data_IF_369718353230
#
_entry.id   IF_369718353230
#
_cell.length_a   1.000
_cell.length_b   1.000
_cell.length_c   1.000
_cell.angle_alpha   90.00
_cell.angle_beta   90.00
_cell.angle_gamma   90.00
#
_symmetry.space_group_name_H-M   'P 1'
#
loop_
_entity.id
_entity.type
_entity.pdbx_description
1 polymer ?
#
# COMPACT_ATOMS: atom_id res chain seq x y z
N UNK A 1 -2.12 15.34 20.81
CA UNK A 1 -2.72 15.21 19.58
C UNK A 1 -3.22 13.96 19.06
N UNK A 2 -2.11 12.81 18.24
CA UNK A 2 -1.86 11.48 17.89
C UNK A 2 -2.61 10.85 19.11
N UNK A 3 -1.79 10.56 19.83
CA UNK A 3 -2.41 9.83 21.22
C UNK A 3 -3.82 9.74 21.73
N UNK A 4 -4.36 11.53 21.69
CA UNK A 4 -5.50 11.57 22.17
C UNK A 4 -6.83 11.22 20.44
N UNK A 5 -5.76 10.75 19.73
CA UNK A 5 -7.06 10.37 18.59
C UNK A 5 -7.33 8.76 18.50
N UNK A 6 -5.64 8.10 18.66
CA UNK A 6 -5.74 6.64 18.90
C UNK A 6 -6.58 6.32 20.54
N UNK A 7 -6.89 6.92 20.99
CA UNK A 7 -7.76 6.89 22.55
C UNK A 7 -9.28 6.86 22.13
N UNK A 8 -9.38 8.11 21.20
CA UNK A 8 -10.44 8.24 20.77
C UNK A 8 -11.27 7.18 19.78
N UNK A 9 -10.21 6.38 19.17
CA UNK A 9 -10.23 5.20 18.31
C UNK A 9 -10.65 3.93 19.01
N UNK A 10 -9.87 3.45 20.24
CA UNK A 10 -9.79 2.37 20.60
C UNK A 10 -11.27 2.75 21.84
N UNK A 11 -11.73 3.93 22.48
CA UNK A 11 -13.16 3.60 23.38
C UNK A 11 -14.12 3.90 22.41
N UNK A 12 -13.96 4.28 20.79
CA UNK A 12 -15.18 3.91 20.23
C UNK A 12 -15.58 2.58 19.65
N UNK A 13 -16.73 2.60 19.17
CA UNK A 13 -17.59 1.22 19.00
C UNK A 13 -17.39 1.62 17.78
N UNK A 14 -16.40 1.35 16.99
CA UNK A 14 -16.32 1.00 15.85
C UNK A 14 -16.00 -0.16 14.82
N UNK A 15 -16.28 -0.94 13.54
CA UNK A 15 -16.11 -1.85 13.24
C UNK A 15 -14.65 -1.52 12.70
N UNK A 16 -13.76 -2.72 13.52
CA UNK A 16 -12.05 -2.09 13.03
C UNK A 16 -11.14 -3.36 12.93
N UNK A 17 -10.09 -3.72 11.93
CA UNK A 17 -9.27 -4.61 11.53
C UNK A 17 -8.10 -4.12 11.93
N UNK A 18 -7.62 -5.23 12.25
CA UNK A 18 -5.91 -4.87 12.76
C UNK A 18 -5.38 -3.83 14.38
N UNK A 19 -4.15 -3.79 14.39
CA UNK A 19 -4.15 -3.25 16.00
C UNK A 19 -3.51 -1.65 15.65
N UNK A 20 -3.87 -0.98 16.41
CA UNK A 20 -3.56 0.21 16.66
C UNK A 20 -2.66 1.28 17.10
N UNK A 21 -1.87 -0.02 17.56
CA UNK A 21 -0.19 0.07 18.21
C UNK A 21 0.86 -1.07 17.67
N UNK A 22 2.09 -1.13 17.56
CA UNK A 22 2.20 0.62 17.63
C UNK A 22 2.15 1.93 15.89
N UNK A 23 2.07 2.83 16.28
CA UNK A 23 1.55 3.42 15.39
C UNK A 23 2.94 4.60 14.89
N UNK A 24 3.39 3.71 13.27
CA UNK A 24 4.19 4.95 12.75
C UNK A 24 4.02 5.89 11.64
N UNK A 25 3.50 5.85 11.73
CA UNK A 25 3.52 6.78 10.19
C UNK A 25 3.57 8.12 10.91
N UNK A 26 3.54 9.12 9.94
CA UNK A 26 3.66 10.92 9.89
C UNK A 26 2.20 11.28 9.88
N UNK A 27 1.96 12.49 10.60
CA UNK A 27 0.36 12.61 10.55
C UNK A 27 0.61 14.41 10.80
N UNK A 28 2.08 14.90 9.48
CA UNK A 28 2.13 16.26 9.76
C UNK A 28 2.66 16.15 8.32
N UNK A 29 2.76 17.29 7.45
CA UNK A 29 3.87 17.51 5.99
C UNK A 29 4.87 17.67 6.72
N UNK A 30 5.63 18.01 7.85
CA UNK A 30 6.95 18.32 8.18
C UNK A 30 7.45 16.55 8.15
N UNK A 31 6.88 15.97 9.25
CA UNK A 31 7.04 14.74 8.88
C UNK A 31 7.00 13.56 7.75
N UNK A 32 5.76 14.16 6.54
CA UNK A 32 5.42 13.50 5.21
C UNK A 32 7.28 13.74 4.71
N UNK A 33 7.67 15.38 4.64
CA UNK A 33 8.89 15.61 4.02
C UNK A 33 9.59 14.68 4.84
N UNK A 34 10.15 14.19 5.94
CA UNK A 34 11.16 13.84 6.75
C UNK A 34 11.17 12.21 6.14
N UNK A 35 9.56 11.17 5.94
CA UNK A 35 9.91 9.92 5.30
C UNK A 35 10.50 10.23 3.81
N UNK A 36 9.93 11.31 2.97
CA UNK A 36 10.36 11.84 1.71
C UNK A 36 12.57 11.83 1.51
N UNK A 37 12.79 12.81 2.47
CA UNK A 37 14.22 12.59 2.35
C UNK A 37 14.92 11.24 3.17
N UNK A 38 14.58 10.46 4.27
CA UNK A 38 14.80 9.39 4.02
C UNK A 38 14.72 8.16 3.41
N UNK A 39 13.85 8.64 2.21
CA UNK A 39 13.42 7.40 1.26
C UNK A 39 14.06 7.71 0.24
N UNK A 40 14.91 9.11 -0.30
CA UNK A 40 15.85 9.42 -1.40
C UNK A 40 17.07 9.29 -0.63
N UNK A 41 17.13 9.91 0.34
CA UNK A 41 18.42 9.60 1.08
C UNK A 41 19.02 8.02 1.01
N UNK A 42 18.27 7.11 1.87
CA UNK A 42 18.62 5.72 1.61
C UNK A 42 18.48 5.02 0.67
N UNK A 43 16.99 5.07 0.47
CA UNK A 43 16.07 3.72 -0.40
C UNK A 43 16.01 3.92 -1.68
N UNK A 44 16.22 5.01 -1.95
CA UNK A 44 16.04 5.40 -3.61
C UNK A 44 17.05 4.61 -4.55
N UNK A 45 18.57 4.56 -3.95
CA UNK A 45 19.69 4.24 -4.95
C UNK A 45 19.01 2.48 -5.03
N UNK A 46 18.29 1.89 -4.67
CA UNK A 46 18.15 0.16 -3.94
C UNK A 46 16.90 -0.01 -4.54
N UNK A 47 16.28 1.00 -4.69
CA UNK A 47 14.36 0.72 -5.33
C UNK A 47 14.40 0.02 -6.29
N UNK A 48 15.02 -0.15 -7.28
CA UNK A 48 14.84 -0.65 -8.45
C UNK A 48 15.57 -2.11 -8.52
N UNK A 49 16.13 -2.61 -8.11
CA UNK A 49 16.88 -4.20 -7.63
C UNK A 49 15.87 -4.73 -7.00
N UNK A 50 15.01 -4.58 -5.65
CA UNK A 50 14.73 -4.67 -4.97
C UNK A 50 13.25 -4.66 -4.81
N UNK A 51 12.00 -4.01 -6.00
CA UNK A 51 11.35 -3.54 -6.36
C UNK A 51 9.79 -4.60 -6.08
N UNK A 52 10.00 -6.12 -6.38
CA UNK A 52 9.79 -7.05 -7.08
C UNK A 52 9.80 -8.23 -5.35
N UNK A 53 11.30 -7.82 -4.59
CA UNK A 53 11.56 -8.80 -4.07
C UNK A 53 10.25 -9.00 -2.63
N UNK A 54 10.36 -10.27 -2.00
CA UNK A 54 9.65 -10.26 -0.70
C UNK A 54 10.52 -11.40 0.04
N UNK A 55 10.74 -10.64 1.68
CA UNK A 55 11.73 -11.08 2.45
C UNK A 55 10.73 -11.33 3.78
N UNK A 56 11.09 -12.71 4.54
CA UNK A 56 10.01 -13.20 5.94
C UNK A 56 11.32 -11.94 6.64
N UNK A 57 10.56 -11.11 7.60
CA UNK A 57 10.85 -10.13 8.64
C UNK A 57 11.10 -8.94 8.08
N UNK A 58 11.29 -9.04 6.75
CA UNK A 58 11.17 -6.98 6.47
C UNK A 58 10.23 -6.72 5.57
N UNK A 59 9.57 -5.70 6.39
CA UNK A 59 8.13 -5.36 5.87
C UNK A 59 8.15 -4.21 4.65
N UNK A 60 9.08 -3.72 4.33
CA UNK A 60 9.49 -2.78 3.85
C UNK A 60 10.62 -2.78 2.76
N UNK A 61 11.56 -3.09 2.78
CA UNK A 61 12.77 -3.19 1.98
C UNK A 61 12.75 -1.44 1.49
N UNK A 62 13.06 -1.59 0.39
CA UNK A 62 13.40 -0.51 -0.40
C UNK A 62 12.12 0.28 -0.92
N UNK A 63 10.92 0.53 -0.38
CA UNK A 63 9.69 0.60 -0.79
C UNK A 63 9.71 2.53 0.14
N UNK A 64 9.15 3.19 -0.65
CA UNK A 64 9.38 5.02 0.08
C UNK A 64 8.33 5.29 1.30
N UNK A 65 7.02 3.97 1.16
CA UNK A 65 6.11 4.31 1.78
C UNK A 65 5.40 5.94 2.18
N UNK A 66 5.48 6.30 0.86
CA UNK A 66 4.91 7.38 0.59
C UNK A 66 3.76 7.60 0.65
N UNK A 67 2.86 6.62 0.23
CA UNK A 67 1.24 6.30 -0.47
C UNK A 67 0.41 7.34 0.46
N UNK A 68 0.53 7.00 1.50
CA UNK A 68 -0.59 7.55 2.11
C UNK A 68 -0.31 9.21 2.49
N UNK A 69 0.72 9.54 2.37
CA UNK A 69 1.34 11.38 2.39
C UNK A 69 0.95 11.66 1.21
N UNK A 70 0.95 11.19 0.25
CA UNK A 70 0.64 11.66 -1.39
C UNK A 70 -0.76 11.94 -1.61
N UNK A 71 -1.56 10.38 -1.27
CA UNK A 71 -3.56 10.30 -0.70
C UNK A 71 -4.37 11.12 -0.01
N UNK A 72 -3.16 11.57 0.85
CA UNK A 72 -4.05 12.91 1.74
C UNK A 72 -3.34 13.87 1.72
N UNK A 73 -2.82 14.18 0.44
CA UNK A 73 -2.45 16.03 0.11
C UNK A 73 -1.01 15.97 1.01
N UNK A 74 -0.47 15.44 2.11
CA UNK A 74 0.54 15.63 2.97
C UNK A 74 1.65 16.00 1.87
N UNK A 75 1.91 15.11 -0.04
CA UNK A 75 2.74 15.76 -0.53
C UNK A 75 2.12 15.37 -1.65
N UNK A 76 2.67 16.31 -2.40
CA UNK A 76 2.22 16.58 -3.94
C UNK A 76 3.03 15.72 -4.59
N UNK A 77 2.64 14.91 -6.01
CA UNK A 77 3.22 13.91 -6.53
C UNK A 77 4.47 14.62 -7.36
N UNK A 78 4.83 15.62 -7.78
CA UNK A 78 5.63 16.85 -8.68
C UNK A 78 6.50 17.10 -7.52
N UNK A 79 6.49 17.36 -6.31
CA UNK A 79 7.66 17.80 -5.44
C UNK A 79 8.70 16.14 -4.82
N UNK A 80 7.59 15.15 -5.02
CA UNK A 80 8.46 13.83 -4.50
C UNK A 80 9.35 13.57 -6.05
N UNK A 81 9.05 13.79 -7.29
CA UNK A 81 9.68 13.56 -8.63
C UNK A 81 10.66 14.45 -8.76
N UNK A 82 10.69 15.60 -8.19
CA UNK A 82 11.83 16.78 -8.12
C UNK A 82 12.76 16.33 -7.55
N UNK A 83 12.64 15.30 -5.91
CA UNK A 83 13.48 15.28 -5.30
C UNK A 83 13.97 13.88 -6.07
N UNK A 84 13.62 13.53 -6.52
CA UNK A 84 14.25 12.38 -7.19
C UNK A 84 15.36 12.53 -8.14
N UNK A 85 14.16 13.40 -9.27
CA UNK A 85 15.57 14.05 -10.09
C UNK A 85 16.76 15.03 -9.38
N UNK A 86 16.63 15.66 -8.75
CA UNK A 86 17.77 16.29 -7.92
C UNK A 86 18.55 15.42 -7.25
N UNK A 87 18.45 14.37 -6.36
CA UNK A 87 19.09 13.50 -6.29
C UNK A 87 19.91 12.76 -7.10
N UNK A 88 19.19 12.38 -8.29
CA UNK A 88 19.90 11.31 -9.48
C UNK A 88 21.05 12.66 -9.97
N UNK A 89 20.92 13.96 -10.45
CA UNK A 89 21.78 15.23 -11.01
C UNK A 89 22.72 15.02 -9.91
N UNK A 90 22.81 14.78 -8.63
CA UNK A 90 23.39 15.24 -7.75
C UNK A 90 24.16 13.77 -7.30
N UNK A 91 24.08 12.84 -6.96
CA UNK A 91 24.33 11.79 -6.57
C UNK A 91 24.83 10.83 -7.73
N UNK A 92 24.33 10.78 -9.18
CA UNK A 92 24.53 9.94 -9.64
C UNK A 92 23.84 8.54 -9.67
N UNK A 93 22.78 8.49 -8.62
CA UNK A 93 22.17 7.07 -8.61
C UNK A 93 21.59 6.82 -9.73
N UNK A 94 21.19 5.41 -9.51
CA UNK A 94 21.29 4.36 -10.76
C UNK A 94 19.62 5.07 -11.52
N UNK A 95 19.73 4.61 -12.99
CA UNK A 95 18.57 5.24 -13.23
C UNK A 95 17.50 4.64 -13.52
N UNK A 96 17.90 3.44 -13.28
CA UNK A 96 16.73 2.06 -13.14
C UNK A 96 15.99 2.17 -11.93
N UNK A 97 16.84 2.47 -10.78
CA UNK A 97 16.20 3.06 -9.45
C UNK A 97 15.25 4.19 -9.44
N UNK A 98 15.62 5.13 -10.11
CA UNK A 98 15.22 6.36 -10.04
C UNK A 98 14.05 6.62 -11.27
N UNK A 99 14.39 5.71 -12.29
CA UNK A 99 13.11 5.88 -13.34
C UNK A 99 11.90 5.41 -12.68
N UNK A 100 12.23 3.95 -12.43
CA UNK A 100 11.61 2.72 -11.78
C UNK A 100 10.42 3.36 -10.61
N UNK A 101 11.46 4.57 -10.06
CA UNK A 101 10.20 5.10 -8.81
C UNK A 101 8.63 6.38 -9.17
N UNK A 102 9.94 7.34 -10.38
CA UNK A 102 9.18 8.23 -10.83
C UNK A 102 7.71 7.45 -11.85
N UNK A 103 8.71 6.28 -12.57
CA UNK A 103 7.27 5.72 -13.28
C UNK A 103 5.67 4.95 -12.58
N UNK A 104 6.40 4.36 -11.23
CA UNK A 104 5.07 4.83 -10.10
C UNK A 104 4.37 5.95 -9.84
N UNK A 105 4.56 6.54 -10.18
CA UNK A 105 4.16 7.94 -9.92
C UNK A 105 3.41 8.45 -10.64
N UNK A 106 4.50 8.92 -12.12
CA UNK A 106 3.83 9.91 -13.03
C UNK A 106 3.23 8.87 -13.84
N UNK A 107 3.86 7.43 -14.02
CA UNK A 107 3.08 6.70 -14.84
C UNK A 107 1.30 5.97 -14.09
N UNK A 108 1.95 5.14 -13.17
CA UNK A 108 0.70 4.37 -12.81
C UNK A 108 -0.47 5.05 -12.04
N UNK A 109 0.37 5.87 -11.28
CA UNK A 109 -1.12 6.82 -10.37
C UNK A 109 -1.61 7.53 -10.90
N UNK A 110 -1.32 8.12 -12.27
CA UNK A 110 -1.70 8.99 -13.04
C UNK A 110 -2.75 8.24 -14.00
N UNK A 111 -2.11 7.19 -14.57
CA UNK A 111 -2.76 6.35 -14.94
C UNK A 111 -4.48 5.55 -14.49
N UNK A 112 -3.69 5.55 -13.51
CA UNK A 112 -5.20 4.89 -12.39
C UNK A 112 -5.77 5.66 -12.14
N UNK A 113 -5.63 6.92 -11.46
CA UNK A 113 -6.61 8.07 -11.63
C UNK A 113 -7.36 8.16 -12.39
N UNK A 114 -7.07 8.23 -13.92
CA UNK A 114 -7.85 8.94 -15.11
C UNK A 114 -8.91 7.64 -15.80
N UNK A 115 -8.45 6.14 -15.50
CA UNK A 115 -8.79 5.12 -15.79
C UNK A 115 -10.22 5.28 -14.71
N UNK A 116 -10.03 5.72 -13.32
CA UNK A 116 -11.05 5.93 -11.88
C UNK A 116 -12.15 6.44 -13.03
N UNK A 117 -12.29 8.08 -13.27
CA UNK A 117 -12.66 8.75 -13.79
C UNK A 117 -13.46 8.57 -15.42
N UNK A 118 -12.45 7.76 -16.40
CA UNK A 118 -12.73 7.00 -17.49
C UNK A 118 -13.72 6.09 -17.74
N UNK A 119 -14.14 5.40 -16.67
CA UNK A 119 -14.62 4.13 -16.32
C UNK A 119 -16.04 4.08 -15.73
N UNK A 120 -16.27 5.29 -15.09
CA UNK A 120 -17.67 5.66 -14.23
C UNK A 120 -17.58 4.76 -12.97
N UNK A 121 -18.85 4.85 -12.76
CA UNK A 121 -19.30 4.04 -11.45
C UNK A 121 -19.25 2.58 -11.27
N UNK A 122 -20.06 2.11 -12.32
CA UNK A 122 -20.15 1.03 -12.36
C UNK A 122 -19.29 0.07 -12.79
N UNK A 123 -17.89 0.40 -12.76
CA UNK A 123 -16.40 -0.33 -13.33
C UNK A 123 -16.41 -1.47 -11.91
N UNK A 124 -16.73 -0.90 -10.77
CA UNK A 124 -16.40 -1.66 -8.81
C UNK A 124 -17.61 -2.95 -9.46
N UNK A 125 -18.43 -2.68 -10.61
CA UNK A 125 -19.37 -4.17 -10.55
C UNK A 125 -19.33 -5.08 -11.76
N UNK A 126 -17.90 -4.89 -12.04
CA UNK A 126 -17.43 -5.79 -13.22
C UNK A 126 -17.06 -6.67 -13.07
N UNK A 127 -17.35 -8.08 -13.29
CA UNK A 127 -16.85 -9.45 -12.97
C UNK A 127 -16.81 -10.21 -14.24
N UNK A 128 -15.59 -10.12 -14.40
CA UNK A 128 -15.68 -10.41 -15.46
C UNK A 128 -15.87 -12.33 -15.62
N UNK A 129 -14.55 -12.72 -15.11
CA UNK A 129 -14.69 -14.05 -14.45
C UNK A 129 -16.21 -14.64 -14.16
N UNK A 130 -17.16 -13.84 -13.11
CA UNK A 130 -18.38 -14.22 -12.58
C UNK A 130 -17.97 -15.05 -11.14
N UNK A 131 -16.58 -14.39 -10.41
CA UNK A 131 -16.82 -15.34 -9.53
C UNK A 131 -17.96 -14.90 -8.23
N UNK A 132 -17.79 -15.79 -7.49
CA UNK A 132 -18.92 -15.31 -6.43
C UNK A 132 -18.16 -16.01 -5.09
N UNK A 133 -17.23 -16.69 -4.54
CA UNK A 133 -16.69 -16.95 -3.74
C UNK A 133 -16.55 -15.99 -2.71
N UNK A 134 -17.11 -15.89 -1.28
CA UNK A 134 -16.69 -15.43 -0.23
C UNK A 134 -15.52 -14.96 0.28
N UNK A 135 -15.01 -13.65 0.67
CA UNK A 135 -13.56 -13.33 1.52
C UNK A 135 -13.38 -14.40 2.32
N UNK A 136 -12.40 -16.05 2.62
CA UNK A 136 -12.31 -16.52 3.48
C UNK A 136 -11.99 -16.21 5.27
N UNK A 137 -12.28 -16.33 6.05
CA UNK A 137 -12.26 -15.85 6.96
C UNK A 137 -11.37 -15.67 7.84
N UNK A 138 -9.97 -16.40 7.24
CA UNK A 138 -8.55 -16.15 7.49
C UNK A 138 -7.72 -14.65 7.06
N UNK A 139 -8.88 -14.12 6.19
CA UNK A 139 -8.39 -12.83 5.81
C UNK A 139 -8.33 -11.64 7.22
N UNK A 140 -9.37 -12.24 7.99
CA UNK A 140 -9.43 -11.59 9.03
C UNK A 140 -8.73 -12.05 10.34
N UNK A 141 -8.58 -13.15 10.64
CA UNK A 141 -7.66 -13.87 11.62
C UNK A 141 -6.40 -15.16 10.76
N UNK A 142 -5.81 -14.17 10.50
CA UNK A 142 -4.31 -14.02 10.48
C UNK A 142 -3.29 -15.30 10.93
N UNK A 143 -3.70 -15.37 12.40
CA UNK A 143 -2.79 -16.06 13.56
C UNK A 143 -3.26 -17.53 13.39
N UNK A 144 -4.57 -17.80 13.43
CA UNK A 144 -5.11 -19.31 13.23
C UNK A 144 -5.56 -19.85 11.97
N UNK A 145 -5.50 -19.24 10.96
CA UNK A 145 -6.15 -20.14 9.99
C UNK A 145 -5.80 -19.82 8.51
N UNK A 146 -4.84 -19.65 8.66
CA UNK A 146 -4.07 -19.86 7.04
C UNK A 146 -2.74 -20.27 7.34
N UNK A 147 -2.78 -21.81 6.46
CA UNK A 147 -1.65 -22.56 6.63
C UNK A 147 -0.75 -22.27 5.45
N UNK A 148 -0.82 -21.28 4.68
CA UNK A 148 -0.05 -20.81 3.30
C UNK A 148 0.89 -19.44 3.93
N UNK A 149 2.30 -19.99 3.92
CA UNK A 149 2.82 -18.92 4.70
C UNK A 149 2.96 -17.60 4.25
N UNK A 150 2.85 -17.78 2.88
CA UNK A 150 3.40 -16.10 2.33
C UNK A 150 1.87 -15.33 2.77
N UNK A 151 0.50 -16.35 2.65
CA UNK A 151 -0.68 -15.32 2.78
C UNK A 151 -0.24 -14.55 4.44
N UNK A 152 -0.28 -16.02 5.10
CA UNK A 152 0.10 -15.44 6.51
C UNK A 152 0.64 -14.40 6.81
N UNK A 153 2.10 -14.61 6.56
CA UNK A 153 2.99 -13.41 6.74
C UNK A 153 2.72 -11.98 6.13
N UNK A 154 1.75 -11.82 4.99
CA UNK A 154 1.40 -10.63 4.30
C UNK A 154 0.10 -10.35 5.42
N UNK A 155 -0.71 -11.05 5.43
CA UNK A 155 -1.88 -10.68 6.38
C UNK A 155 -1.24 -10.43 7.52
N UNK A 156 -0.40 -10.89 8.57
CA UNK A 156 -0.06 -10.40 9.65
C UNK A 156 0.74 -9.48 9.64
N UNK A 157 1.50 -8.86 8.90
CA UNK A 157 2.11 -7.57 8.36
C UNK A 157 0.79 -6.99 8.37
N UNK A 158 -0.06 -6.75 7.32
CA UNK A 158 -1.50 -5.51 7.58
C UNK A 158 -1.83 -5.44 8.87
N UNK A 159 -2.02 -6.59 9.29
CA UNK A 159 -3.00 -6.51 10.29
C UNK A 159 -2.29 -5.81 11.65
N UNK A 160 -0.52 -6.05 11.53
CA UNK A 160 0.45 -4.39 12.89
C UNK A 160 0.35 -3.39 12.31
N UNK A 161 0.43 -3.74 10.84
CA UNK A 161 1.32 -1.82 10.22
C UNK A 161 0.24 -1.60 9.56
N UNK A 162 -0.84 -1.79 8.68
CA UNK A 162 -1.35 -1.28 8.29
C UNK A 162 -0.80 -1.22 6.56
N UNK A 163 -0.24 -1.86 6.32
CA UNK A 163 0.36 -1.92 5.20
C UNK A 163 0.99 -3.38 4.54
N UNK A 164 1.12 -3.33 2.93
CA UNK A 164 1.84 -4.30 2.15
C UNK A 164 2.67 -3.49 0.51
N UNK A 165 3.74 -3.44 0.89
CA UNK A 165 4.13 -3.19 -0.26
C UNK A 165 3.68 -3.78 -1.97
N UNK A 166 3.38 -2.89 -3.18
CA UNK A 166 3.15 -3.82 -4.45
C UNK A 166 3.06 -5.34 -4.54
N UNK A 167 4.14 -6.01 -4.73
CA UNK A 167 4.57 -7.27 -5.27
C UNK A 167 3.69 -8.37 -4.16
N UNK A 168 3.36 -7.96 -2.73
CA UNK A 168 2.39 -8.51 -1.81
C UNK A 168 0.90 -9.18 -2.11
N UNK A 169 0.72 -7.11 -2.00
CA UNK A 169 -1.05 -7.22 -3.12
C UNK A 169 -1.00 -8.04 -4.00
N UNK A 170 -0.54 -7.79 -5.09
CA UNK A 170 -0.47 -8.50 -6.98
C UNK A 170 -0.09 -9.94 -6.37
N UNK A 171 1.02 -10.11 -6.13
CA UNK A 171 1.33 -11.70 -6.27
C UNK A 171 0.86 -12.35 -5.07
N UNK A 172 0.42 -12.26 -3.74
CA UNK A 172 0.34 -12.46 -2.75
C UNK A 172 -1.57 -12.94 -2.73
N UNK A 173 -1.83 -11.35 -2.32
CA UNK A 173 -3.40 -11.55 -1.89
C UNK A 173 -4.49 -11.37 -3.11
N UNK A 174 -4.20 -10.50 -4.59
CA UNK A 174 -4.87 -9.93 -5.93
C UNK A 174 -5.00 -11.53 -6.32
N UNK A 175 -3.69 -12.14 -6.69
CA UNK A 175 -3.39 -14.06 -6.91
C UNK A 175 -4.02 -14.90 -6.66
N UNK A 176 -3.78 -14.60 -4.95
CA UNK A 176 -4.79 -15.74 -4.42
C UNK A 176 -6.34 -15.56 -4.30
N UNK A 177 -6.94 -14.46 -4.23
CA UNK A 177 -8.22 -14.10 -4.90
C UNK A 177 -9.01 -14.66 -6.36
N UNK A 178 -7.66 -14.40 -7.12
CA UNK A 178 -8.04 -14.43 -8.45
C UNK A 178 -8.19 -15.90 -8.84
N UNK A 179 -7.64 -16.91 -8.32
CA UNK A 179 -7.26 -18.14 -8.46
C UNK A 179 -8.66 -19.21 -7.87
N UNK A 180 -8.65 -18.24 -6.43
CA UNK A 180 -9.49 -18.97 -5.61
C UNK A 180 -11.35 -18.48 -5.94
N UNK A 181 -10.88 -18.03 -7.24
CA UNK A 181 -12.76 -17.13 -7.74
C UNK A 181 -13.35 -16.53 -6.23
N UNK A 182 -12.61 -15.71 -5.70
CA UNK A 182 -13.33 -14.78 -4.56
C UNK A 182 -14.06 -13.67 -5.85
N UNK A 183 -15.25 -13.31 -4.95
CA UNK A 183 -15.80 -12.03 -5.22
C UNK A 183 -15.37 -10.73 -4.74
N UNK A 184 -15.27 -9.62 -4.84
CA UNK A 184 -14.82 -8.41 -5.05
C UNK A 184 -15.96 -8.08 -5.01
N UNK A 185 -17.17 -8.15 -5.26
CA UNK A 185 -18.20 -7.15 -4.70
C UNK A 185 -18.52 -7.44 -3.33
N UNK A 186 -18.59 -8.89 -2.62
CA UNK A 186 -18.75 -8.80 -1.29
C UNK A 186 -17.38 -7.59 -0.40
N UNK A 187 -17.99 -6.64 -0.33
CA UNK A 187 -17.95 -5.96 0.57
C UNK A 187 -17.33 -6.20 1.92
N UNK A 188 -16.23 -5.68 1.98
CA UNK A 188 -15.23 -5.96 3.17
C UNK A 188 -16.39 -5.36 4.38
N UNK A 189 -16.36 -6.20 5.27
CA UNK A 189 -17.11 -6.60 6.44
C UNK A 189 -17.40 -4.95 7.97
N UNK A 190 -15.87 -4.19 6.89
CA UNK A 190 -15.77 -2.88 8.00
C UNK A 190 -16.53 -1.86 7.52
N UNK A 191 -16.30 -2.21 5.68
CA UNK A 191 -16.78 -1.07 5.13
C UNK A 191 -15.71 0.07 4.82
N UNK A 192 -14.41 -0.33 5.69
CA UNK A 192 -12.97 0.24 5.28
C UNK A 192 -12.44 -0.45 4.01
N UNK A 193 -12.28 0.71 3.25
CA UNK A 193 -12.08 0.99 1.86
C UNK A 193 -9.82 0.46 2.29
N UNK A 194 -9.85 0.06 2.93
CA UNK A 194 -8.16 -0.53 3.01
C UNK A 194 -7.96 -1.68 1.87
N UNK A 195 -8.77 -1.17 0.60
CA UNK A 195 -8.71 -2.16 -0.55
C UNK A 195 -7.07 -3.08 -0.65
N UNK A 196 -7.14 -4.18 -0.48
CA UNK A 196 -6.27 -4.91 -0.97
C UNK A 196 -5.63 -4.66 -2.59
N UNK A 197 -6.48 -3.90 -2.97
CA UNK A 197 -6.44 -3.23 -4.58
C UNK A 197 -6.78 -1.61 -5.13
N UNK A 198 -6.57 -0.94 -3.55
CA UNK A 198 -6.53 0.57 -3.52
C UNK A 198 -5.10 0.48 -4.20
N UNK A 199 -4.89 1.20 -5.47
CA UNK A 199 -3.23 1.62 -5.45
C UNK A 199 -2.74 2.26 -4.49
N UNK A 200 -2.29 2.42 -3.66
CA UNK A 200 -1.23 2.94 -2.83
C UNK A 200 0.07 2.63 -3.28
N UNK A 201 0.40 3.56 -4.53
CA UNK A 201 1.69 3.38 -5.32
C UNK A 201 2.51 4.07 -3.95
N UNK A 202 3.53 3.44 -4.00
CA UNK A 202 4.68 3.69 -2.83
C UNK A 202 5.25 2.65 -2.25
#
# INVERSE_FOLDING_TARGET
MTQEVIETVRQGNFDTYGQIEPFYWGVSRAQALQVLENFIEYRLPQFGPYQDAMVVGEETLWHSLLSPYLNLGLLSPQEVIDAALVAYGERQLPLNSVEGFIRQILGWREYMYGLYHYLGADYCQRNFFQHRQSLPAFFWQSDRTAKMNCLRHVLQQIECTGYAHHIQRLMILANFALIAGLSLLTRWKTGSTVSLLTPMIG
#
